data_IF_747643939441
#
_entry.id   IF_747643939441
#
_cell.length_a   1.000
_cell.length_b   1.000
_cell.length_c   1.000
_cell.angle_alpha   90.00
_cell.angle_beta   90.00
_cell.angle_gamma   90.00
#
_symmetry.space_group_name_H-M   'P 1'
#
loop_
_entity.id
_entity.type
_entity.pdbx_description
1 polymer ?
#
# COMPACT_ATOMS: atom_id res chain seq x y z
N UNK A 1 10.78 -14.43 44.24
CA UNK A 1 10.01 -13.07 43.62
C UNK A 1 11.37 -12.66 42.94
N UNK A 2 10.60 -13.21 41.69
CA UNK A 2 11.46 -13.19 40.29
C UNK A 2 11.44 -11.54 39.65
N UNK A 3 12.59 -10.62 40.41
CA UNK A 3 13.10 -9.53 39.30
C UNK A 3 12.10 -8.81 37.86
N UNK A 4 11.78 -7.25 38.80
CA UNK A 4 11.19 -6.16 37.88
C UNK A 4 11.88 -6.11 37.03
N UNK A 5 12.63 -6.60 35.71
CA UNK A 5 13.95 -6.10 34.65
C UNK A 5 13.31 -4.63 34.24
N UNK A 6 14.24 -3.48 34.83
CA UNK A 6 14.50 -2.48 34.78
C UNK A 6 14.35 -2.15 33.23
N UNK A 7 13.39 -1.76 32.45
CA UNK A 7 13.21 -1.39 31.12
C UNK A 7 12.96 0.21 31.81
N UNK A 8 14.36 1.00 31.81
CA UNK A 8 14.49 2.24 30.69
C UNK A 8 14.24 3.45 32.13
N UNK A 9 15.46 4.13 32.24
CA UNK A 9 15.33 5.26 32.59
C UNK A 9 15.14 6.29 31.17
N UNK A 10 15.08 6.13 29.65
CA UNK A 10 14.94 6.63 28.86
C UNK A 10 13.84 6.64 27.79
N UNK A 11 12.45 5.76 28.77
CA UNK A 11 11.53 5.35 28.09
C UNK A 11 9.97 6.42 27.00
N UNK A 12 10.65 6.42 26.14
CA UNK A 12 9.81 7.42 24.75
C UNK A 12 7.82 6.80 25.07
N UNK A 13 7.67 8.15 25.29
CA UNK A 13 5.99 8.37 25.82
C UNK A 13 5.09 8.76 24.71
N UNK A 14 4.25 7.87 24.81
CA UNK A 14 3.12 8.68 23.50
C UNK A 14 1.75 8.55 24.29
N UNK A 15 1.30 10.03 24.22
CA UNK A 15 0.22 10.08 25.80
C UNK A 15 0.71 9.53 27.01
N UNK A 16 1.51 9.78 27.25
CA UNK A 16 1.36 8.99 28.77
C UNK A 16 2.14 7.86 28.97
N UNK A 17 1.84 6.84 28.08
CA UNK A 17 2.17 5.47 27.82
C UNK A 17 3.91 5.12 27.25
N UNK A 18 4.36 4.13 27.70
CA UNK A 18 5.65 3.73 26.85
C UNK A 18 5.34 3.21 25.45
N UNK A 19 5.61 3.99 24.39
CA UNK A 19 5.94 2.98 22.61
C UNK A 19 5.32 2.02 22.14
N UNK A 20 6.27 1.13 23.25
CA UNK A 20 6.26 -0.10 23.49
C UNK A 20 4.56 -1.38 23.91
N UNK A 21 4.01 -0.20 24.72
CA UNK A 21 2.44 -0.49 24.56
C UNK A 21 1.59 0.14 23.83
N UNK A 22 1.84 1.15 22.99
CA UNK A 22 0.97 1.19 21.80
C UNK A 22 1.09 0.08 20.83
N UNK A 23 -0.68 -0.27 20.60
CA UNK A 23 -1.41 -1.02 19.85
C UNK A 23 -0.68 -1.07 18.63
N UNK A 24 -0.04 -0.40 18.06
CA UNK A 24 0.76 -0.34 16.27
C UNK A 24 1.77 -0.04 16.35
N UNK A 25 2.71 -0.21 17.85
CA UNK A 25 3.77 -0.92 17.52
C UNK A 25 4.49 -2.29 17.29
N UNK A 26 3.23 -2.84 17.54
CA UNK A 26 3.71 -4.32 17.20
C UNK A 26 3.72 -4.58 15.72
N UNK A 27 2.79 -3.50 15.01
CA UNK A 27 2.57 -4.02 13.82
C UNK A 27 3.40 -2.98 12.74
N UNK A 28 4.32 -1.67 13.65
CA UNK A 28 5.72 -1.40 12.96
C UNK A 28 6.78 -2.13 13.25
N UNK A 29 6.83 -3.07 14.10
CA UNK A 29 8.13 -3.79 14.33
C UNK A 29 8.20 -4.88 13.73
N UNK A 30 7.08 -5.39 13.53
CA UNK A 30 6.73 -6.26 12.07
C UNK A 30 6.29 -6.38 10.75
N UNK A 31 6.48 -4.79 10.43
CA UNK A 31 7.23 -4.24 9.05
C UNK A 31 8.80 -4.35 8.91
N UNK A 32 9.03 -3.65 10.01
CA UNK A 32 10.67 -3.95 10.18
C UNK A 32 11.33 -4.90 10.18
N UNK A 33 10.74 -5.86 11.09
CA UNK A 33 11.54 -7.29 10.67
C UNK A 33 10.97 -7.70 9.12
N UNK A 34 10.01 -8.29 9.05
CA UNK A 34 10.13 -8.38 7.67
C UNK A 34 11.16 -8.08 6.87
N UNK A 35 11.67 -7.10 6.22
CA UNK A 35 12.41 -6.42 5.55
C UNK A 35 13.52 -6.50 6.02
N UNK A 36 14.32 -6.46 7.14
CA UNK A 36 15.52 -6.36 7.63
C UNK A 36 15.91 -7.65 8.39
N UNK A 37 15.25 -8.58 8.70
CA UNK A 37 15.56 -9.48 9.54
C UNK A 37 15.21 -11.28 8.63
N UNK A 38 17.05 -11.49 8.33
CA UNK A 38 16.42 -12.77 7.68
C UNK A 38 15.95 -14.14 7.98
N UNK A 39 15.98 -14.31 9.55
CA UNK A 39 15.12 -15.56 10.06
C UNK A 39 13.58 -14.91 10.40
N UNK A 40 13.09 -13.94 9.95
CA UNK A 40 11.65 -13.48 10.05
C UNK A 40 11.04 -14.25 8.89
N UNK A 41 9.83 -14.90 8.93
CA UNK A 41 8.73 -15.68 8.41
C UNK A 41 9.00 -14.78 6.91
N UNK A 42 8.42 -13.83 6.97
CA UNK A 42 8.13 -13.06 5.86
C UNK A 42 9.96 -11.92 5.26
N UNK A 43 11.03 -12.80 5.59
CA UNK A 43 11.77 -11.96 5.06
C UNK A 43 12.00 -12.52 3.39
N UNK A 44 11.57 -13.59 3.50
CA UNK A 44 11.74 -14.26 1.96
C UNK A 44 11.40 -13.27 0.53
N UNK A 45 9.79 -13.14 1.22
CA UNK A 45 8.78 -12.24 0.81
C UNK A 45 8.79 -10.80 0.65
N UNK A 46 9.49 -10.30 1.54
CA UNK A 46 10.02 -9.08 1.38
C UNK A 46 11.52 -8.24 1.68
N UNK A 47 12.28 -8.73 2.36
CA UNK A 47 13.46 -7.98 2.35
C UNK A 47 14.55 -8.57 1.06
N UNK A 48 14.27 -10.06 1.25
CA UNK A 48 14.86 -10.63 -0.08
C UNK A 48 14.99 -10.23 -1.31
N UNK A 49 13.27 -9.81 -1.81
CA UNK A 49 13.36 -9.28 -3.05
C UNK A 49 12.99 -7.70 -3.12
N UNK A 50 14.22 -7.19 -1.80
CA UNK A 50 14.69 -5.61 -2.27
C UNK A 50 13.87 -4.55 -1.29
N UNK A 51 12.64 -5.12 -0.94
CA UNK A 51 11.74 -4.26 -0.18
C UNK A 51 12.31 -3.93 0.96
N UNK A 52 12.35 -2.64 1.06
CA UNK A 52 12.64 -1.50 2.87
C UNK A 52 11.92 -1.08 2.93
N UNK A 53 12.12 -0.28 4.08
CA UNK A 53 11.68 0.37 5.03
C UNK A 53 12.41 2.14 4.81
N UNK A 54 11.31 2.83 4.56
CA UNK A 54 11.99 4.46 4.69
C UNK A 54 12.84 4.77 5.71
N UNK A 55 14.11 5.65 5.70
CA UNK A 55 14.44 5.86 6.64
C UNK A 55 14.27 6.41 7.84
N UNK A 56 13.08 7.36 7.36
CA UNK A 56 12.54 8.03 8.66
C UNK A 56 11.53 7.06 9.75
N UNK A 57 11.04 5.97 9.05
CA UNK A 57 9.92 4.87 9.85
C UNK A 57 11.26 4.20 10.49
N UNK A 58 12.43 3.59 9.93
CA UNK A 58 13.07 2.58 10.01
C UNK A 58 14.28 3.19 11.61
N UNK A 59 14.43 4.54 11.58
CA UNK A 59 16.00 4.83 12.02
C UNK A 59 15.04 6.30 12.93
N UNK A 60 14.39 7.39 12.56
CA UNK A 60 14.16 8.13 12.54
C UNK A 60 14.22 9.50 12.09
N UNK A 61 13.78 10.27 12.63
CA UNK A 61 14.36 11.66 11.10
C UNK A 61 14.89 12.64 12.46
N UNK A 62 15.55 12.18 13.56
CA UNK A 62 16.63 13.00 14.42
C UNK A 62 15.70 13.37 15.37
N UNK A 63 14.65 14.07 15.56
CA UNK A 63 14.10 14.59 16.20
C UNK A 63 12.82 13.06 16.75
N UNK A 64 12.14 12.69 16.18
CA UNK A 64 11.13 11.19 16.52
C UNK A 64 11.86 10.14 16.25
N UNK A 65 11.77 9.23 17.21
CA UNK A 65 12.14 7.81 16.53
C UNK A 65 11.11 6.99 15.60
N UNK A 66 11.92 6.44 14.91
CA UNK A 66 10.97 5.56 13.47
C UNK A 66 9.59 4.99 13.87
N UNK A 67 9.40 4.79 14.99
CA UNK A 67 7.93 4.74 15.29
C UNK A 67 7.05 5.98 15.66
N UNK A 68 7.36 6.95 15.83
CA UNK A 68 6.68 8.47 16.23
C UNK A 68 6.66 8.47 14.61
N UNK A 69 7.50 8.30 14.00
CA UNK A 69 7.51 8.95 12.24
C UNK A 69 6.41 7.95 11.92
N UNK A 70 6.21 6.66 11.71
CA UNK A 70 5.57 5.94 11.42
C UNK A 70 3.74 6.10 12.12
N UNK A 71 3.87 6.60 13.28
CA UNK A 71 2.36 7.21 13.25
C UNK A 71 2.08 8.51 13.07
N UNK A 72 3.00 9.46 13.53
CA UNK A 72 2.49 10.32 13.11
C UNK A 72 2.28 10.38 10.94
N UNK A 73 2.78 9.52 10.40
CA UNK A 73 2.49 9.46 9.07
C UNK A 73 1.66 8.74 8.65
N UNK A 74 0.84 7.65 9.23
CA UNK A 74 -0.50 6.81 9.02
C UNK A 74 -1.82 6.96 9.41
N UNK A 75 -0.84 7.63 11.14
CA UNK A 75 -2.48 8.34 12.09
C UNK A 75 -2.78 6.57 12.92
N UNK A 76 -3.55 7.16 13.75
CA UNK A 76 -4.11 5.73 14.53
C UNK A 76 -4.98 4.74 13.12
N UNK A 77 -4.57 3.39 13.52
CA UNK A 77 -5.50 2.36 12.86
C UNK A 77 -6.98 2.84 13.00
N UNK A 78 -7.31 2.78 11.82
CA UNK A 78 -9.35 2.90 12.28
C UNK A 78 -9.79 2.13 13.44
N UNK A 79 -9.70 0.57 12.76
CA UNK A 79 -10.07 -0.35 13.71
C UNK A 79 -9.17 -1.55 13.59
N UNK A 80 -9.69 -2.61 14.40
CA UNK A 80 -8.58 -3.80 14.22
C UNK A 80 -8.35 -5.00 13.31
N UNK A 81 -9.77 -4.07 12.69
CA UNK A 81 -10.09 -5.46 11.17
C UNK A 81 -8.98 -4.71 10.03
N UNK A 82 -8.35 -3.24 10.60
CA UNK A 82 -7.93 -3.14 9.50
C UNK A 82 -5.99 -3.59 9.59
N UNK A 83 -5.09 -3.86 8.53
CA UNK A 83 -3.79 -4.20 8.31
C UNK A 83 -3.12 -3.03 7.24
N UNK A 84 -1.98 -3.10 7.81
CA UNK A 84 -0.99 -2.24 7.00
C UNK A 84 -0.67 -2.77 5.52
N UNK A 85 -1.26 -2.19 4.69
CA UNK A 85 -1.22 -2.31 3.25
C UNK A 85 -0.30 -2.22 2.32
N UNK A 86 0.21 -2.25 1.25
CA UNK A 86 1.05 -1.53 0.36
C UNK A 86 0.56 -1.47 -1.27
N UNK A 87 0.03 -0.06 -1.39
CA UNK A 87 -0.15 0.21 -2.86
C UNK A 87 -0.29 -0.51 -3.56
N UNK A 88 1.70 -0.29 -3.71
CA UNK A 88 1.87 -1.19 -4.80
C UNK A 88 3.23 -2.25 -3.41
N UNK A 89 2.80 -3.54 -4.24
CA UNK A 89 3.51 -4.60 -3.51
C UNK A 89 4.61 -4.84 -3.42
N UNK A 90 5.24 -4.36 -4.63
CA UNK A 90 6.56 -3.99 -5.54
C UNK A 90 7.38 -3.08 -4.49
N UNK A 91 6.76 -1.99 -4.20
CA UNK A 91 7.17 -0.76 -3.50
C UNK A 91 7.29 -0.80 -1.98
N UNK A 92 8.64 0.30 -1.54
CA UNK A 92 8.93 0.15 -0.30
C UNK A 92 7.94 0.33 0.59
N UNK A 93 8.04 0.17 2.01
CA UNK A 93 7.04 0.46 3.00
C UNK A 93 7.34 2.26 3.51
N UNK A 94 6.63 3.38 3.30
CA UNK A 94 6.67 4.67 3.62
C UNK A 94 5.22 5.17 3.39
N UNK A 95 5.13 6.19 3.61
CA UNK A 95 3.61 7.07 3.70
C UNK A 95 2.63 6.75 2.45
N UNK A 96 3.83 7.07 1.56
CA UNK A 96 2.92 7.10 0.01
C UNK A 96 2.55 5.82 -0.57
N UNK A 97 3.55 4.89 -0.27
CA UNK A 97 2.93 3.63 -0.54
C UNK A 97 2.34 3.09 0.39
N UNK A 98 1.58 3.32 1.41
CA UNK A 98 1.32 2.42 2.64
C UNK A 98 -0.48 2.96 3.03
N UNK A 99 -1.26 2.08 3.50
CA UNK A 99 -2.31 2.68 3.40
C UNK A 99 -2.75 1.71 4.79
N UNK A 100 -4.05 2.10 5.49
CA UNK A 100 -4.74 0.70 5.99
C UNK A 100 -5.90 0.33 5.34
N UNK A 101 -6.09 -0.59 5.00
CA UNK A 101 -6.59 -1.73 4.21
C UNK A 101 -7.73 -2.71 5.45
N UNK A 102 -8.54 -3.13 5.04
CA UNK A 102 -9.79 -3.35 5.85
C UNK A 102 -9.49 -5.10 4.97
N UNK A 103 -10.05 -6.38 5.93
CA UNK A 103 -9.98 -7.47 5.50
C UNK A 103 -10.72 -7.55 4.61
N UNK A 104 -12.11 -6.99 4.69
CA UNK A 104 -13.01 -7.18 3.31
C UNK A 104 -12.90 -6.10 2.14
N UNK A 105 -11.90 -5.64 2.28
CA UNK A 105 -11.41 -4.87 0.79
C UNK A 105 -10.47 -5.54 0.59
N UNK A 106 -9.60 -5.68 1.45
CA UNK A 106 -8.40 -7.05 0.91
C UNK A 106 -8.82 -8.42 0.23
N UNK A 107 -10.26 -9.16 0.24
CA UNK A 107 -10.63 -10.14 0.07
C UNK A 107 -11.11 -9.28 -1.06
N UNK A 108 -11.92 -8.27 -1.21
CA UNK A 108 -12.27 -8.00 -2.93
C UNK A 108 -10.87 -7.42 -3.54
N UNK A 109 -9.94 -6.95 -3.25
CA UNK A 109 -8.91 -6.89 -3.85
C UNK A 109 -7.44 -8.54 -3.82
N UNK A 110 -7.74 -9.13 -3.27
CA UNK A 110 -6.87 -10.22 -3.29
C UNK A 110 -6.76 -11.42 -4.36
N UNK A 111 -8.30 -12.16 -4.25
CA UNK A 111 -8.17 -13.49 -5.66
C UNK A 111 -9.46 -14.35 -5.59
N UNK A 112 -10.36 -13.69 -6.08
CA UNK A 112 -11.49 -14.43 -7.00
C UNK A 112 -12.15 -13.92 -8.00
N UNK A 113 -11.94 -12.96 -8.52
CA UNK A 113 -12.17 -12.24 -9.48
C UNK A 113 -11.58 -11.12 -10.11
N UNK A 114 -10.57 -11.76 -11.41
CA UNK A 114 -10.28 -11.44 -12.57
C UNK A 114 -10.02 -10.07 -13.19
N UNK A 115 -11.19 -9.33 -12.62
CA UNK A 115 -11.51 -7.90 -12.93
C UNK A 115 -11.41 -6.84 -12.01
N UNK A 116 -10.25 -6.40 -11.64
CA UNK A 116 -10.23 -5.72 -10.68
C UNK A 116 -11.04 -3.93 -10.52
N UNK A 117 -11.19 -3.40 -9.37
CA UNK A 117 -12.15 -2.15 -9.11
C UNK A 117 -11.58 -0.76 -10.26
N UNK A 118 -10.36 -0.84 -10.78
CA UNK A 118 -9.54 -0.17 -11.68
C UNK A 118 -10.30 -0.50 -13.24
N UNK A 119 -10.01 -1.96 -13.62
CA UNK A 119 -10.65 -2.60 -14.53
C UNK A 119 -11.79 -2.40 -14.99
N UNK A 120 -12.93 -2.61 -13.88
CA UNK A 120 -14.19 -2.10 -13.71
C UNK A 120 -14.59 -0.73 -13.86
N UNK A 121 -13.84 0.09 -13.55
CA UNK A 121 -13.80 1.87 -13.17
C UNK A 121 -13.58 1.77 -15.47
N UNK A 122 -12.75 1.13 -15.78
CA UNK A 122 -12.11 1.35 -17.58
C UNK A 122 -13.12 0.53 -18.15
N UNK A 123 -13.56 -0.56 -17.65
CA UNK A 123 -14.60 -1.00 -18.36
C UNK A 123 -15.91 -0.38 -18.20
N UNK A 124 -16.86 -0.08 -17.38
CA UNK A 124 -17.90 1.04 -17.41
C UNK A 124 -17.56 2.20 -18.14
N UNK A 125 -16.07 2.67 -18.66
CA UNK A 125 -16.06 4.14 -19.74
C UNK A 125 -15.91 3.10 -20.68
N UNK A 126 -15.42 2.09 -20.98
CA UNK A 126 -15.94 1.34 -22.66
C UNK A 126 -17.14 1.65 -23.01
N UNK A 127 -17.87 0.71 -22.12
CA UNK A 127 -19.16 0.59 -22.04
C UNK A 127 -19.92 1.85 -22.57
N UNK A 128 -20.02 2.98 -21.77
CA UNK A 128 -20.15 4.36 -22.35
C UNK A 128 -20.19 5.05 -23.74
N UNK A 129 -18.42 5.17 -24.04
CA UNK A 129 -17.82 5.01 -25.41
C UNK A 129 -18.28 3.64 -26.08
N UNK A 130 -19.46 3.08 -25.78
CA UNK A 130 -20.04 2.39 -26.59
C UNK A 130 -20.04 0.75 -27.24
N UNK A 131 -18.15 1.01 -26.53
CA UNK A 131 -17.73 -0.65 -26.77
C UNK A 131 -18.65 -2.38 -26.80
N UNK A 132 -18.57 -3.33 -27.36
CA UNK A 132 -19.06 -4.38 -26.90
C UNK A 132 -19.08 -5.10 -26.18
N UNK A 133 -19.31 -5.73 -25.10
CA UNK A 133 -19.12 -6.85 -24.45
C UNK A 133 -18.70 -7.65 -24.73
N UNK A 134 -18.22 -8.19 -26.02
CA UNK A 134 -17.46 -9.41 -26.16
C UNK A 134 -15.86 -8.19 -26.27
N UNK A 135 -15.80 -7.28 -26.57
CA UNK A 135 -14.30 -6.64 -26.74
C UNK A 135 -13.75 -6.17 -25.48
N UNK A 136 -14.25 -6.22 -24.95
CA UNK A 136 -14.11 -5.65 -23.50
C UNK A 136 -13.90 -6.65 -22.62
N UNK A 137 -14.52 -7.97 -22.68
CA UNK A 137 -14.45 -9.01 -22.75
C UNK A 137 -13.06 -9.74 -22.72
N UNK A 138 -12.84 -9.38 -24.10
CA UNK A 138 -11.65 -10.31 -24.61
C UNK A 138 -10.26 -9.37 -24.21
N UNK A 139 -10.22 -8.10 -23.82
CA UNK A 139 -9.18 -7.46 -23.28
C UNK A 139 -8.66 -7.40 -22.27
N UNK A 140 -9.48 -8.02 -20.88
CA UNK A 140 -9.33 -8.32 -19.79
C UNK A 140 -9.67 -9.93 -19.44
N UNK A 141 -9.74 -10.77 -20.60
CA UNK A 141 -9.24 -12.27 -20.58
C UNK A 141 -10.85 -12.89 -19.55
N UNK A 142 -11.71 -11.78 -19.60
CA UNK A 142 -13.38 -12.37 -18.26
C UNK A 142 -14.18 -12.76 -19.56
N UNK A 143 -15.66 -13.50 -18.83
CA UNK A 143 -16.59 -13.99 -19.72
C UNK A 143 -16.95 -12.78 -20.04
N UNK A 144 -17.84 -12.84 -21.37
CA UNK A 144 -18.35 -11.44 -21.07
C UNK A 144 -19.77 -11.58 -20.58
N UNK A 145 -20.54 -12.64 -19.68
CA UNK A 145 -21.06 -12.57 -19.00
C UNK A 145 -20.96 -11.30 -17.65
N UNK A 146 -19.70 -11.49 -17.33
CA UNK A 146 -19.01 -10.54 -16.48
C UNK A 146 -19.41 -8.84 -16.28
N UNK A 147 -19.20 -8.74 -17.86
CA UNK A 147 -19.47 -7.62 -18.77
C UNK A 147 -20.43 -7.01 -18.36
N UNK A 148 -21.29 -8.02 -18.86
CA UNK A 148 -23.24 -8.08 -19.18
C UNK A 148 -23.79 -7.44 -17.75
N UNK A 149 -22.80 -8.19 -16.86
CA UNK A 149 -23.55 -7.72 -15.35
C UNK A 149 -23.32 -6.32 -14.62
N UNK A 150 -21.96 -6.07 -15.42
CA UNK A 150 -21.52 -4.39 -14.99
C UNK A 150 -22.43 -3.50 -15.89
N UNK A 151 -22.50 -3.60 -16.89
CA UNK A 151 -23.64 -3.08 -18.09
C UNK A 151 -25.06 -2.73 -17.20
N UNK A 152 -25.36 -3.90 -16.92
CA UNK A 152 -26.45 -4.11 -16.12
C UNK A 152 -26.59 -3.48 -14.49
N UNK A 153 -25.48 -3.18 -14.26
CA UNK A 153 -25.53 -2.42 -12.48
C UNK A 153 -25.69 -3.54 -11.45
N UNK A 154 -25.26 -4.93 -12.10
CA UNK A 154 -25.95 -5.84 -10.95
C UNK A 154 -24.67 -6.35 -9.81
N UNK A 155 -23.38 -5.95 -10.63
CA UNK A 155 -22.24 -5.93 -9.80
C UNK A 155 -21.79 -4.65 -9.97
N UNK A 156 -20.82 -4.30 -8.96
CA UNK A 156 -19.75 -2.96 -8.55
C UNK A 156 -20.96 -1.45 -8.95
N UNK A 157 -21.66 -1.90 -7.96
CA UNK A 157 -22.71 -0.38 -8.50
C UNK A 157 -22.10 0.92 -8.04
N UNK A 158 -21.28 0.54 -6.72
CA UNK A 158 -20.51 2.24 -6.37
C UNK A 158 -19.12 2.40 -7.13
N UNK A 159 -19.04 1.55 -8.47
CA UNK A 159 -17.46 2.13 -9.17
C UNK A 159 -18.02 3.12 -10.10
N UNK A 160 -17.73 4.09 -10.16
CA UNK A 160 -17.96 5.30 -11.02
C UNK A 160 -16.59 4.97 -12.58
N UNK A 161 -17.40 5.41 -14.01
CA UNK A 161 -16.68 5.11 -14.89
C UNK A 161 -15.05 6.12 -14.88
N UNK A 162 -14.04 6.09 -14.93
CA UNK A 162 -12.71 6.23 -15.07
C UNK A 162 -13.39 7.83 -15.68
N UNK A 163 -12.68 8.90 -15.09
CA UNK A 163 -12.38 10.09 -15.88
C UNK A 163 -11.40 10.36 -17.16
N UNK A 164 -11.96 11.11 -17.98
CA UNK A 164 -11.22 10.83 -19.32
C UNK A 164 -9.95 10.84 -19.50
N UNK A 165 -8.93 11.68 -18.56
CA UNK A 165 -7.78 12.41 -18.19
C UNK A 165 -7.33 11.23 -17.24
N UNK A 166 -7.66 9.77 -17.44
CA UNK A 166 -7.27 8.60 -16.74
C UNK A 166 -6.04 8.58 -17.14
N UNK A 167 -4.94 8.38 -16.73
CA UNK A 167 -3.28 8.01 -17.00
C UNK A 167 -3.21 6.45 -17.98
N UNK A 168 -4.22 5.90 -17.52
CA UNK A 168 -4.31 4.77 -18.70
C UNK A 168 -4.29 4.76 -20.27
N UNK A 169 -4.97 5.50 -20.57
CA UNK A 169 -5.30 6.00 -21.84
C UNK A 169 -3.79 6.16 -22.93
N UNK A 170 -2.90 6.65 -22.45
CA UNK A 170 -1.65 7.44 -22.43
C UNK A 170 -0.52 6.44 -22.30
N UNK A 171 -0.63 5.03 -21.91
CA UNK A 171 0.99 4.54 -21.01
C UNK A 171 1.85 4.62 -22.26
N UNK A 172 2.67 5.72 -22.55
CA UNK A 172 3.79 5.58 -22.85
C UNK A 172 4.62 6.82 -23.02
N UNK A 173 4.56 7.82 -22.58
CA UNK A 173 4.61 8.81 -22.08
C UNK A 173 5.25 9.51 -20.63
N UNK A 174 4.28 9.19 -19.33
CA UNK A 174 4.13 9.86 -18.20
C UNK A 174 5.17 9.09 -17.60
N UNK A 175 5.71 7.65 -17.62
CA UNK A 175 6.59 6.90 -17.02
C UNK A 175 7.84 7.77 -16.62
N UNK A 176 7.97 7.72 -17.77
CA UNK A 176 9.56 8.38 -18.33
C UNK A 176 9.85 9.80 -17.48
N UNK A 177 9.12 10.80 -17.14
CA UNK A 177 8.90 12.11 -16.70
C UNK A 177 9.58 12.34 -15.31
N UNK A 178 8.49 11.45 -14.07
CA UNK A 178 8.75 11.23 -12.88
C UNK A 178 9.85 10.52 -12.64
N UNK A 179 10.28 9.49 -13.02
CA UNK A 179 11.52 8.80 -13.35
C UNK A 179 12.80 9.31 -13.18
N UNK A 180 12.84 10.14 -14.17
CA UNK A 180 13.99 11.41 -14.28
C UNK A 180 14.13 12.36 -13.15
N UNK A 181 13.15 12.67 -12.38
CA UNK A 181 13.10 13.63 -11.52
C UNK A 181 13.21 12.95 -9.90
N UNK A 182 13.14 11.69 -9.85
CA UNK A 182 13.59 11.01 -8.72
C UNK A 182 14.71 10.11 -8.54
N UNK A 183 15.20 10.24 -9.18
CA UNK A 183 16.62 9.75 -9.64
C UNK A 183 17.41 10.81 -9.51
N UNK A 184 16.87 12.16 -9.97
CA UNK A 184 18.10 13.41 -10.02
C UNK A 184 18.08 13.72 -8.38
N UNK A 185 17.29 13.35 -7.78
CA UNK A 185 16.94 13.52 -5.99
C UNK A 185 17.65 12.29 -5.55
N UNK A 186 18.04 11.58 -6.33
CA UNK A 186 19.50 10.42 -5.29
C UNK A 186 20.61 10.75 -5.64
N UNK A 187 21.20 11.37 -7.04
CA UNK A 187 22.19 11.52 -7.25
C UNK A 187 22.96 12.75 -6.74
N UNK A 188 22.05 13.75 -5.62
CA UNK A 188 22.61 15.14 -5.86
C UNK A 188 22.85 14.81 -4.15
N UNK A 189 23.31 13.88 -3.39
CA UNK A 189 23.39 13.56 -2.30
C UNK A 189 24.78 13.22 -2.30
N UNK A 190 25.70 12.48 -3.04
CA UNK A 190 26.91 11.86 -3.46
C UNK A 190 27.63 13.02 -4.14
N UNK A 191 27.86 14.47 -4.18
CA UNK A 191 28.47 15.13 -4.55
C UNK A 191 29.78 15.33 -3.61
N UNK A 192 31.01 15.01 -4.17
CA UNK A 192 31.74 15.12 -2.93
C UNK A 192 31.94 17.12 -2.51
#
# INVERSE_FOLDING_TARGET
MVSARNYSRNAILINGKPCLQHPLYSVWRGMVQRCTNKRAKGYRDYGRRGIRVCPEWREGDGVLTGFQCFLRDMGERPSKRYQLDRRDGNGDYCKDNCRWLSQAENIRNSSATTFRRLQVSIAKRQILEGASNREIAATYGVHHSTVSDIRRNRTWADIQPAAADHPSVSLQSFAESCWRDCQSKLTAKDAP
#
